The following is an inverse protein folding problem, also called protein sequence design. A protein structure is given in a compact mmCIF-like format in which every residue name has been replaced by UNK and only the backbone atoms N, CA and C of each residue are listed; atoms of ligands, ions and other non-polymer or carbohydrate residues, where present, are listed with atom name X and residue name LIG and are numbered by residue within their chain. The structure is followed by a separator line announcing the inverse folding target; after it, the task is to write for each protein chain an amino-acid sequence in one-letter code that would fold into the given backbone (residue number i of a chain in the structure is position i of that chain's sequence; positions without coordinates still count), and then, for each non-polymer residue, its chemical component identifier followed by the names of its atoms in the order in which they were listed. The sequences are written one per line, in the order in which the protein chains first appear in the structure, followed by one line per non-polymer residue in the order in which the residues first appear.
data_IF_956127905603
#
_entry.id   IF_956127905603
#
_cell.length_a   1.000
_cell.length_b   1.000
_cell.length_c   1.000
_cell.angle_alpha   90.00
_cell.angle_beta   90.00
_cell.angle_gamma   90.00
#
_symmetry.space_group_name_H-M   'P 1'
#
loop_
_entity.id
_entity.type
_entity.pdbx_description
1 polymer ?
#
# COMPACT_ATOMS: atom_id res chain seq x y z
N UNK A 1 6.99 -24.66 12.71
CA UNK A 1 8.25 -23.71 11.39
C UNK A 1 7.40 -22.62 11.61
N UNK A 2 8.16 -20.99 12.07
CA UNK A 2 7.95 -20.09 12.38
C UNK A 2 7.25 -19.22 11.28
N UNK A 3 6.55 -18.54 11.57
CA UNK A 3 5.98 -17.19 10.18
C UNK A 3 6.81 -16.22 11.29
N UNK A 4 7.96 -15.38 11.03
CA UNK A 4 8.45 -14.30 11.74
C UNK A 4 8.12 -13.11 10.93
N UNK A 5 6.93 -12.68 11.35
CA UNK A 5 6.47 -11.61 10.47
C UNK A 5 7.20 -10.19 11.37
N UNK A 6 7.89 -9.58 9.98
CA UNK A 6 8.82 -8.25 10.43
C UNK A 6 7.30 -7.45 11.02
N UNK A 7 8.29 -6.32 12.12
CA UNK A 7 7.50 -6.16 13.41
C UNK A 7 7.25 -4.72 13.07
N UNK A 8 6.84 -4.37 11.61
CA UNK A 8 6.29 -3.27 11.08
C UNK A 8 5.13 -3.06 10.14
N UNK A 9 3.47 -2.16 10.93
CA UNK A 9 2.78 -1.72 10.03
C UNK A 9 1.48 -2.87 10.14
N UNK A 10 1.82 -3.78 9.36
CA UNK A 10 0.11 -5.28 8.83
C UNK A 10 0.42 -5.83 10.46
N UNK A 11 0.77 -5.81 11.51
CA UNK A 11 1.03 -7.39 12.25
C UNK A 11 0.66 -7.11 13.88
N UNK A 12 -0.72 -5.72 13.55
CA UNK A 12 -1.47 -5.70 14.44
C UNK A 12 -2.73 -6.67 14.40
N UNK A 13 -2.93 -6.32 13.69
CA UNK A 13 -3.88 -7.26 13.03
C UNK A 13 -4.20 -9.01 12.62
N UNK A 14 -2.26 -9.48 12.57
CA UNK A 14 -2.11 -10.75 12.74
C UNK A 14 -2.38 -11.43 13.92
N UNK A 15 -2.22 -10.49 14.81
CA UNK A 15 -1.77 -11.11 16.43
C UNK A 15 -3.12 -11.14 17.23
N UNK A 16 -3.70 -10.09 16.40
CA UNK A 16 -5.23 -10.66 17.22
C UNK A 16 -6.13 -12.06 17.03
N UNK A 17 -5.77 -12.27 16.19
CA UNK A 17 -6.05 -13.72 15.41
C UNK A 17 -4.78 -14.86 15.51
N UNK A 18 -3.71 -14.36 16.44
CA UNK A 18 -3.00 -15.18 16.50
C UNK A 18 -3.33 -16.40 17.98
N UNK A 19 -3.74 -17.50 17.64
CA UNK A 19 -4.15 -18.70 18.88
C UNK A 19 -2.92 -19.56 19.25
N UNK A 20 -2.76 -18.99 20.57
CA UNK A 20 -1.06 -19.74 21.21
C UNK A 20 -1.54 -21.68 21.12
N UNK A 21 -2.50 -22.00 21.23
CA UNK A 21 -3.30 -22.90 21.52
C UNK A 21 -4.23 -23.66 19.79
N UNK A 22 -3.42 -24.39 19.10
CA UNK A 22 -4.00 -24.33 18.23
C UNK A 22 -5.26 -25.57 18.27
N UNK A 23 -6.49 -25.11 17.86
CA UNK A 23 -7.58 -26.23 17.79
C UNK A 23 -6.94 -27.76 17.39
N UNK A 24 -6.04 -27.98 16.92
CA UNK A 24 -5.35 -29.30 15.92
C UNK A 24 -5.01 -29.99 17.22
N UNK A 25 -4.43 -29.53 18.59
CA UNK A 25 -3.83 -30.58 19.56
C UNK A 25 -4.93 -30.75 20.07
N UNK A 26 -4.54 -32.13 20.79
CA UNK A 26 -5.60 -32.79 21.61
C UNK A 26 -5.28 -32.12 23.01
N UNK A 27 -6.51 -32.72 24.06
CA UNK A 27 -6.31 -31.84 25.51
C UNK A 27 -4.52 -32.40 25.70
N UNK A 28 -4.50 -33.25 26.01
CA UNK A 28 -3.35 -34.05 26.10
C UNK A 28 -1.76 -33.21 25.45
N UNK A 29 -1.69 -32.69 24.25
CA UNK A 29 -1.30 -32.08 23.93
C UNK A 29 -0.93 -30.80 24.14
N UNK A 30 -2.07 -29.90 24.56
CA UNK A 30 -2.50 -28.82 24.97
C UNK A 30 -1.78 -28.42 26.33
N UNK A 31 -1.47 -29.52 27.39
CA UNK A 31 -0.71 -29.32 28.79
C UNK A 31 0.69 -29.00 28.46
N UNK A 32 0.89 -29.25 27.45
CA UNK A 32 2.91 -29.24 26.69
C UNK A 32 3.18 -27.34 26.48
N UNK A 33 1.78 -26.64 26.08
CA UNK A 33 2.12 -25.33 25.89
C UNK A 33 1.96 -24.78 27.12
N UNK A 34 3.16 -24.12 27.30
CA UNK A 34 3.58 -23.15 28.72
C UNK A 34 3.45 -21.94 28.96
N UNK A 35 2.94 -21.72 27.38
CA UNK A 35 2.73 -19.98 27.06
C UNK A 35 3.38 -19.79 25.84
N UNK A 36 3.44 -17.83 25.65
CA UNK A 36 3.83 -17.21 24.48
C UNK A 36 5.33 -16.25 24.67
N UNK A 37 5.88 -16.36 23.85
CA UNK A 37 7.47 -15.90 24.07
C UNK A 37 7.29 -14.61 22.38
N UNK A 38 7.62 -14.04 22.85
CA UNK A 38 7.95 -13.02 21.98
C UNK A 38 9.33 -12.32 21.68
N UNK A 39 10.16 -12.03 20.65
CA UNK A 39 11.96 -12.20 20.57
C UNK A 39 12.21 -10.12 20.51
N UNK A 40 12.59 -9.78 21.49
CA UNK A 40 13.21 -8.37 20.62
C UNK A 40 14.76 -8.93 20.10
N UNK A 41 14.87 -8.87 18.66
CA UNK A 41 16.47 -8.73 18.37
C UNK A 41 17.20 -7.42 18.35
N UNK A 42 18.40 -7.45 18.92
CA UNK A 42 18.66 -5.94 19.01
C UNK A 42 19.69 -5.76 18.57
N UNK A 43 20.46 -6.49 17.71
CA UNK A 43 21.11 -5.82 16.48
C UNK A 43 21.24 -4.53 15.93
N UNK A 44 20.13 -4.05 15.62
CA UNK A 44 19.60 -2.67 15.41
C UNK A 44 19.07 -1.87 15.99
N UNK A 45 19.06 -2.01 17.65
CA UNK A 45 18.61 -1.28 18.35
C UNK A 45 19.82 -0.97 20.10
N UNK A 46 20.55 0.05 19.21
CA UNK A 46 21.38 0.98 20.14
C UNK A 46 21.23 1.17 21.56
N UNK A 47 20.22 1.36 21.79
CA UNK A 47 19.55 2.36 23.10
C UNK A 47 18.42 1.47 23.90
N UNK A 48 18.12 2.01 24.71
CA UNK A 48 16.78 1.60 25.94
C UNK A 48 15.69 1.82 25.39
N UNK A 49 15.80 3.43 25.13
CA UNK A 49 14.75 4.07 24.60
C UNK A 49 14.12 3.39 23.52
N UNK A 50 14.84 2.98 22.52
CA UNK A 50 14.82 2.54 21.17
C UNK A 50 14.26 1.01 20.98
N UNK A 51 14.62 0.07 22.18
CA UNK A 51 13.62 -0.97 22.54
C UNK A 51 12.70 -0.67 23.25
N UNK A 52 12.44 0.31 24.03
CA UNK A 52 10.62 0.63 24.75
C UNK A 52 9.76 1.09 23.14
N UNK A 53 10.00 1.74 22.46
CA UNK A 53 10.02 2.36 21.05
C UNK A 53 9.33 1.02 20.11
N UNK A 54 10.13 -0.20 20.06
CA UNK A 54 10.21 -1.19 19.42
C UNK A 54 9.37 -2.35 20.21
N UNK A 55 8.97 -2.24 21.51
CA UNK A 55 8.07 -3.22 22.08
C UNK A 55 7.10 -2.55 22.60
N UNK A 56 6.76 -1.75 22.89
CA UNK A 56 5.44 -0.82 23.37
C UNK A 56 4.66 -0.25 21.95
N UNK A 57 3.46 -0.07 22.45
CA UNK A 57 2.68 -1.42 22.68
C UNK A 57 2.58 -2.47 22.39
N UNK A 58 2.87 -3.08 21.76
CA UNK A 58 3.00 -4.34 21.17
C UNK A 58 3.00 -5.24 21.90
N UNK A 59 3.75 -5.18 22.84
CA UNK A 59 3.91 -6.03 24.19
C UNK A 59 2.55 -6.24 25.06
N UNK A 60 1.86 -4.79 24.91
CA UNK A 60 0.65 -4.72 25.64
C UNK A 60 -0.79 -5.64 24.62
N UNK A 61 -0.65 -5.98 23.44
CA UNK A 61 -1.13 -6.95 22.65
C UNK A 61 -1.05 -8.60 22.70
N UNK A 62 0.05 -8.62 23.34
CA UNK A 62 0.85 -9.75 23.72
C UNK A 62 0.36 -10.47 24.61
N UNK A 63 0.05 -9.48 25.86
CA UNK A 63 -0.61 -9.92 27.10
C UNK A 63 -1.82 -9.95 26.57
N UNK A 64 -2.61 -9.23 26.15
CA UNK A 64 -3.82 -9.72 25.71
C UNK A 64 -4.21 -11.06 25.20
N UNK A 65 -3.08 -11.72 24.53
CA UNK A 65 -3.49 -12.86 23.55
C UNK A 65 -3.23 -13.74 24.76
N UNK A 66 -2.24 -13.55 25.74
CA UNK A 66 -2.10 -14.53 26.32
C UNK A 66 -3.07 -14.82 27.65
N UNK A 67 -3.62 -13.71 28.00
CA UNK A 67 -4.61 -13.60 29.19
C UNK A 67 -6.21 -14.03 28.99
N UNK A 68 -6.40 -13.54 27.35
CA UNK A 68 -7.81 -14.11 27.12
C UNK A 68 -8.39 -14.92 26.55
N UNK A 69 -8.92 -15.98 26.93
CA UNK A 69 -9.86 -17.30 25.91
C UNK A 69 -10.30 -16.49 24.65
N UNK A 70 -9.75 -17.34 23.78
CA UNK A 70 -9.87 -17.71 22.28
C UNK A 70 -11.42 -16.44 21.65
N UNK A 71 -12.62 -17.16 23.08
CA UNK A 71 -13.90 -16.46 23.05
C UNK A 71 -14.26 -15.04 23.19
N UNK A 72 -13.01 -14.64 23.84
CA UNK A 72 -13.02 -13.13 24.70
C UNK A 72 -12.23 -12.03 23.89
N UNK A 73 -11.13 -12.81 22.83
CA UNK A 73 -10.28 -12.02 22.12
C UNK A 73 -11.03 -11.18 21.43
N UNK A 74 -11.10 -10.09 21.16
CA UNK A 74 -11.85 -8.97 20.79
C UNK A 74 -10.62 -7.63 20.53
N UNK A 75 -10.32 -7.51 19.33
CA UNK A 75 -9.29 -6.84 18.24
C UNK A 75 -9.58 -5.28 19.04
N UNK A 76 -10.73 -4.85 18.49
CA UNK A 76 -11.59 -3.39 19.00
C UNK A 76 -11.82 -3.09 20.12
N UNK A 77 -12.20 -4.02 20.94
CA UNK A 77 -12.03 -3.86 22.25
C UNK A 77 -10.90 -3.98 22.92
N UNK A 78 -10.01 -4.60 22.65
CA UNK A 78 -8.21 -3.87 23.14
C UNK A 78 -8.08 -2.71 22.71
N UNK A 79 -8.28 -2.29 21.53
CA UNK A 79 -7.69 -0.60 20.73
C UNK A 79 -8.50 0.11 21.72
N UNK A 80 -10.08 -0.22 21.85
CA UNK A 80 -10.73 0.73 22.85
C UNK A 80 -9.67 1.14 24.23
N UNK A 81 -9.33 -0.08 24.51
CA UNK A 81 -8.50 0.23 25.88
C UNK A 81 -7.05 1.29 25.96
N UNK A 82 -6.79 0.51 24.80
CA UNK A 82 -5.26 0.85 24.46
C UNK A 82 -5.05 2.51 24.87
N UNK A 83 -5.98 3.44 24.58
CA UNK A 83 -5.94 5.05 25.16
C UNK A 83 -5.31 5.29 26.31
N UNK A 84 -5.82 4.39 27.21
CA UNK A 84 -5.65 4.47 28.76
C UNK A 84 -4.20 3.88 29.10
N UNK A 85 -4.18 2.94 28.71
CA UNK A 85 -2.44 2.55 28.98
C UNK A 85 -1.90 3.65 28.01
N UNK A 86 -2.18 4.12 27.60
CA UNK A 86 -0.99 5.14 26.86
C UNK A 86 -0.75 6.62 27.43
N UNK A 87 -2.06 6.77 28.40
CA UNK A 87 -1.88 7.42 29.46
C UNK A 87 -0.70 7.47 30.28
N UNK A 88 -0.65 5.93 31.09
CA UNK A 88 -0.13 5.55 31.42
C UNK A 88 1.95 5.52 31.23
N UNK A 89 1.49 5.07 29.76
CA UNK A 89 3.29 5.35 29.48
C UNK A 89 4.09 6.72 29.37
N UNK A 90 2.79 8.06 29.09
CA UNK A 90 3.10 8.89 28.88
C UNK A 90 3.60 9.82 30.45
N UNK A 91 2.54 9.21 31.62
CA UNK A 91 2.91 9.70 33.03
C UNK A 91 4.17 8.71 33.30
N UNK A 92 4.73 7.80 33.39
CA UNK A 92 5.70 6.69 33.06
C UNK A 92 6.77 7.20 32.56
N UNK A 93 6.74 8.05 31.48
CA UNK A 93 7.98 8.41 30.50
C UNK A 93 8.88 7.85 29.41
N UNK A 94 7.72 6.24 29.08
CA UNK A 94 8.22 5.54 28.60
C UNK A 94 8.61 5.73 26.99
N UNK A 95 9.11 5.63 26.38
CA UNK A 95 9.13 5.98 24.94
C UNK A 95 8.74 4.83 24.05
N UNK A 96 7.91 4.98 23.24
CA UNK A 96 6.64 4.05 22.66
C UNK A 96 6.15 5.09 21.22
N UNK A 97 5.87 3.54 20.31
CA UNK A 97 5.77 3.77 19.00
C UNK A 97 4.42 5.07 19.02
N UNK A 98 4.11 5.94 18.74
CA UNK A 98 3.13 6.86 19.12
C UNK A 98 2.29 6.66 17.68
N UNK A 99 2.90 6.19 16.43
CA UNK A 99 2.39 5.79 15.39
C UNK A 99 1.16 5.51 15.34
N UNK A 100 0.56 4.27 16.15
CA UNK A 100 -0.65 3.97 16.17
C UNK A 100 -1.72 4.76 16.45
N UNK A 101 -1.43 6.23 16.38
CA UNK A 101 -2.74 7.47 17.14
C UNK A 101 -2.53 7.91 15.94
N UNK A 102 -1.86 7.58 14.47
CA UNK A 102 -1.64 8.38 13.27
C UNK A 102 -3.07 8.32 12.70
N UNK A 103 -3.40 9.08 11.51
CA UNK A 103 -4.60 9.19 10.76
C UNK A 103 -3.80 7.63 9.90
N UNK A 104 -5.25 6.72 9.82
CA UNK A 104 -5.33 5.79 9.35
C UNK A 104 -6.17 6.09 7.97
N UNK A 105 -5.70 6.25 6.88
CA UNK A 105 -6.22 6.73 5.51
C UNK A 105 -6.90 4.97 4.60
N UNK A 106 -8.00 5.14 4.14
CA UNK A 106 -8.23 3.86 3.29
C UNK A 106 -8.81 4.65 2.12
N UNK A 107 -8.27 4.54 0.19
CA UNK A 107 -8.24 4.87 -0.94
C UNK A 107 -9.47 4.15 -2.07
N UNK A 108 -10.44 3.87 -1.70
CA UNK A 108 -10.81 3.26 -2.87
C UNK A 108 -11.71 3.59 -4.13
N UNK A 109 -11.36 3.71 -5.11
CA UNK A 109 -11.89 3.87 -6.47
C UNK A 109 -12.87 3.52 -6.64
N UNK A 110 -14.05 4.69 -7.15
CA UNK A 110 -15.46 4.49 -7.49
C UNK A 110 -15.71 4.66 -8.86
N UNK A 111 -15.78 3.75 -9.74
CA UNK A 111 -15.55 4.35 -11.18
C UNK A 111 -17.04 4.69 -11.43
N UNK A 112 -18.14 4.18 -10.72
CA UNK A 112 -19.59 5.00 -11.05
C UNK A 112 -20.08 6.06 -10.72
N UNK A 113 -19.37 6.65 -9.50
CA UNK A 113 -19.27 8.14 -9.79
C UNK A 113 -18.06 9.00 -9.78
N UNK A 114 -16.82 8.46 -10.21
CA UNK A 114 -15.92 9.09 -10.61
C UNK A 114 -14.87 9.29 -9.66
N UNK A 115 -14.84 8.83 -8.86
CA UNK A 115 -14.32 9.26 -7.54
C UNK A 115 -13.13 8.38 -7.03
N UNK A 116 -12.17 9.24 -6.74
CA UNK A 116 -11.61 8.28 -5.14
C UNK A 116 -12.07 8.92 -4.49
N UNK A 117 -12.36 7.95 -3.22
CA UNK A 117 -13.23 7.86 -1.79
C UNK A 117 -12.09 7.79 -0.80
N UNK A 118 -11.92 8.80 -0.20
CA UNK A 118 -11.11 8.70 1.13
C UNK A 118 -11.72 8.56 2.49
N UNK A 119 -11.37 7.27 3.45
CA UNK A 119 -12.01 7.02 3.96
C UNK A 119 -10.99 7.76 5.10
N UNK A 120 -10.73 7.95 6.41
CA UNK A 120 -10.15 8.72 7.48
C UNK A 120 -10.93 7.77 8.62
N UNK A 121 -9.70 7.13 9.45
CA UNK A 121 -10.11 7.32 10.75
C UNK A 121 -8.70 6.89 12.01
N UNK A 122 -8.76 7.16 13.11
CA UNK A 122 -8.01 6.84 14.07
C UNK A 122 -8.11 5.90 15.14
N UNK A 123 -7.73 5.43 15.66
CA UNK A 123 -7.66 4.04 16.67
C UNK A 123 -8.52 4.22 18.25
N UNK A 124 -8.46 5.65 18.43
CA UNK A 124 -9.50 6.56 19.19
C UNK A 124 -10.46 7.37 19.03
N UNK A 125 -10.76 7.34 17.58
CA UNK A 125 -11.72 8.03 17.39
C UNK A 125 -11.43 9.31 17.50
N UNK A 126 -10.21 10.34 17.64
CA UNK A 126 -9.97 11.72 17.65
C UNK A 126 -10.30 11.91 16.22
N UNK A 127 -10.70 13.69 16.93
CA UNK A 127 -10.79 14.67 15.60
C UNK A 127 -9.82 14.81 14.62
N UNK A 128 -10.54 14.57 13.31
CA UNK A 128 -9.61 14.56 12.14
C UNK A 128 -10.17 15.62 11.40
N UNK A 129 -8.74 16.48 10.84
CA UNK A 129 -8.46 17.65 10.00
C UNK A 129 -8.04 17.08 9.15
N UNK A 130 -8.24 18.11 7.83
CA UNK A 130 -8.40 17.65 6.52
C UNK A 130 -7.72 18.71 5.68
N UNK A 131 -6.63 19.17 4.75
CA UNK A 131 -6.55 19.99 3.58
C UNK A 131 -6.61 18.74 2.23
N UNK A 132 -6.97 20.12 0.73
CA UNK A 132 -6.76 19.21 -0.43
C UNK A 132 -5.78 20.12 -1.20
N UNK A 133 -5.04 21.04 -0.71
CA UNK A 133 -4.45 22.17 -1.42
C UNK A 133 -2.92 22.05 -1.54
N UNK A 134 -2.53 20.83 -0.47
CA UNK A 134 -0.93 20.96 0.05
C UNK A 134 -0.76 21.41 0.80
N UNK A 135 -2.02 22.36 1.80
CA UNK A 135 -1.22 23.01 3.10
C UNK A 135 -1.24 22.16 4.27
N UNK A 136 -0.12 22.29 5.19
CA UNK A 136 -0.45 21.54 6.67
C UNK A 136 -2.10 21.67 6.92
N UNK A 137 -2.80 20.78 7.11
CA UNK A 137 -3.48 21.06 8.19
C UNK A 137 -3.19 20.93 9.57
N UNK A 138 -4.59 22.40 10.39
CA UNK A 138 -4.73 22.89 11.27
C UNK A 138 -6.11 22.04 12.07
N UNK A 139 -5.66 22.27 13.61
CA UNK A 139 -7.32 22.31 13.91
C UNK A 139 -8.68 23.49 13.37
N UNK A 140 -7.80 24.43 12.76
CA UNK A 140 -8.69 25.61 12.20
C UNK A 140 -9.37 24.92 10.51
N UNK A 141 -8.37 23.62 10.50
CA UNK A 141 -8.66 23.32 8.86
C UNK A 141 -10.03 22.21 8.85
N UNK A 142 -10.63 21.93 7.83
CA UNK A 142 -12.24 21.36 7.84
C UNK A 142 -11.95 19.97 8.81
N UNK A 143 -13.07 19.86 9.40
CA UNK A 143 -13.19 18.45 10.02
C UNK A 143 -13.48 17.43 9.18
N UNK A 144 -12.90 16.53 8.92
CA UNK A 144 -13.59 15.14 8.55
C UNK A 144 -14.56 14.91 9.21
N UNK A 145 -16.12 14.33 8.58
CA UNK A 145 -17.24 14.19 8.96
C UNK A 145 -17.81 13.08 8.44
N UNK A 146 -17.11 12.72 7.08
CA UNK A 146 -17.58 11.23 6.61
C UNK A 146 -16.63 11.13 5.19
N UNK A 147 -16.69 10.17 4.52
CA UNK A 147 -16.25 9.85 2.88
C UNK A 147 -15.93 11.09 1.99
N UNK A 148 -14.64 11.33 2.09
CA UNK A 148 -14.26 12.39 0.70
C UNK A 148 -14.25 11.90 -0.59
N UNK A 149 -15.25 12.28 -1.52
CA UNK A 149 -15.28 12.02 -3.03
C UNK A 149 -14.25 13.03 -3.48
N UNK A 150 -12.83 12.46 -4.12
CA UNK A 150 -12.77 13.67 -4.98
C UNK A 150 -12.12 13.20 -6.43
N UNK A 151 -12.38 14.02 -7.18
CA UNK A 151 -12.86 14.18 -8.28
C UNK A 151 -11.44 14.75 -9.52
N UNK A 152 -11.17 15.65 -9.14
CA UNK A 152 -9.86 15.57 -9.34
C UNK A 152 -8.88 16.01 -8.83
N UNK A 153 -7.59 16.65 -9.45
CA UNK A 153 -6.34 16.18 -8.70
C UNK A 153 -6.56 17.43 -7.03
N UNK A 154 -5.51 16.80 -6.62
CA UNK A 154 -5.93 17.59 -4.83
C UNK A 154 -4.42 16.76 -4.34
N UNK A 155 -3.44 18.16 -3.66
CA UNK A 155 -2.82 17.34 -2.91
C UNK A 155 -3.15 17.53 -1.32
N UNK A 156 -3.59 16.40 -0.87
CA UNK A 156 -4.14 15.72 0.38
C UNK A 156 -3.03 15.59 1.63
N UNK A 157 -3.91 16.40 2.62
CA UNK A 157 -3.10 16.59 4.26
C UNK A 157 -4.29 15.98 5.13
N UNK A 158 -3.91 15.38 6.05
CA UNK A 158 -4.65 14.74 7.15
C UNK A 158 -4.17 14.93 8.75
N UNK A 159 -4.39 15.26 9.61
CA UNK A 159 -4.07 15.08 10.74
C UNK A 159 -5.05 15.02 12.33
N UNK A 160 -4.67 14.18 12.79
CA UNK A 160 -5.59 14.38 14.10
C UNK A 160 -5.12 15.05 14.95
N UNK A 161 -5.95 15.87 15.75
CA UNK A 161 -6.26 16.82 16.52
C UNK A 161 -6.42 16.52 18.04
N UNK A 162 -5.34 16.05 18.99
CA UNK A 162 -5.61 16.00 20.51
C UNK A 162 -5.02 16.95 21.28
N UNK A 163 -5.78 17.13 22.83
CA UNK A 163 -5.14 18.08 23.69
C UNK A 163 -3.55 17.56 23.72
N UNK A 164 -3.23 15.73 24.33
CA UNK A 164 -2.50 15.80 24.22
C UNK A 164 -1.17 15.69 23.01
N UNK A 165 -1.55 16.26 22.13
CA UNK A 165 -0.67 16.76 20.94
C UNK A 165 -1.52 15.87 20.01
N UNK A 166 -0.44 16.45 18.25
CA UNK A 166 -0.84 15.79 17.14
C UNK A 166 -0.42 14.91 16.73
N UNK A 167 -1.47 13.85 16.03
CA UNK A 167 -0.55 12.94 15.19
C UNK A 167 0.42 13.64 14.35
N UNK A 168 1.61 12.58 13.71
CA UNK A 168 1.91 12.85 12.41
C UNK A 168 0.84 13.46 10.82
N UNK A 169 1.45 14.41 10.64
CA UNK A 169 0.59 14.82 9.05
C UNK A 169 0.63 13.57 8.26
N UNK A 170 -0.27 12.85 7.49
CA UNK A 170 -0.19 11.98 6.45
C UNK A 170 -0.62 12.60 5.27
N UNK A 171 -0.22 12.41 4.09
CA UNK A 171 -0.14 13.51 2.43
C UNK A 171 -0.40 12.45 1.34
N UNK A 172 -1.25 12.35 0.88
CA UNK A 172 -1.10 11.92 -0.63
C UNK A 172 -1.12 12.73 -1.94
N UNK A 173 -0.44 12.83 -2.97
CA UNK A 173 -1.01 13.22 -4.08
C UNK A 173 -1.94 12.35 -4.93
N UNK A 174 -2.89 13.46 -5.18
CA UNK A 174 -3.83 12.63 -6.12
C UNK A 174 -3.84 13.09 -7.30
N UNK A 175 -3.91 12.43 -8.63
CA UNK A 175 -3.34 13.18 -9.75
C UNK A 175 -4.89 11.90 -11.12
N UNK A 176 -5.60 13.24 -11.16
CA UNK A 176 -6.34 12.24 -11.98
C UNK A 176 -6.28 12.34 -13.54
N UNK A 177 -6.24 11.40 -14.35
CA UNK A 177 -5.84 11.23 -15.69
C UNK A 177 -7.08 11.36 -16.46
N UNK A 178 -6.97 11.44 -17.54
CA UNK A 178 -8.20 11.00 -18.98
C UNK A 178 -8.60 9.35 -18.73
N UNK A 179 -7.61 8.73 -17.96
CA UNK A 179 -8.02 7.07 -17.78
C UNK A 179 -8.33 6.80 -16.26
N UNK A 180 -8.37 7.62 -15.50
CA UNK A 180 -8.81 7.80 -14.08
C UNK A 180 -10.02 7.21 -13.71
N UNK A 181 -10.71 6.25 -12.86
CA UNK A 181 -11.81 5.57 -12.63
C UNK A 181 -12.38 4.77 -14.10
N UNK A 182 -11.09 4.87 -15.11
CA UNK A 182 -12.38 3.87 -15.90
C UNK A 182 -11.67 2.98 -15.73
N UNK A 183 -12.90 1.91 -16.66
CA UNK A 183 -12.67 0.40 -16.72
C UNK A 183 -10.85 -0.43 -17.66
N UNK A 184 -10.76 -0.99 -16.51
CA UNK A 184 -9.56 -1.44 -17.38
C UNK A 184 -9.24 -3.04 -16.73
N UNK A 185 -9.13 -3.32 -18.02
CA UNK A 185 -8.74 -5.52 -18.46
C UNK A 185 -7.22 -5.58 -18.66
N UNK A 186 -7.25 -6.55 -18.10
CA UNK A 186 -5.85 -7.21 -17.91
C UNK A 186 -6.19 -8.26 -19.45
N UNK A 187 -4.85 -8.47 -20.61
CA UNK A 187 -5.05 -9.03 -21.34
C UNK A 187 -4.16 -10.49 -21.31
N UNK A 188 -3.49 -10.09 -20.26
CA UNK A 188 -2.78 -11.30 -19.77
C UNK A 188 -2.55 -11.21 -18.05
N UNK A 189 -2.44 -12.91 -17.79
CA UNK A 189 -2.24 -12.99 -16.23
C UNK A 189 -1.54 -12.16 -15.27
N UNK A 190 -2.78 -11.10 -14.16
CA UNK A 190 -2.01 -10.39 -13.28
C UNK A 190 -1.29 -11.86 -12.39
N UNK A 191 -0.15 -11.21 -11.77
CA UNK A 191 -0.06 -12.16 -10.52
C UNK A 191 -0.41 -11.98 -9.44
N UNK A 192 -1.24 -13.24 -8.63
CA UNK A 192 -2.07 -13.19 -7.60
C UNK A 192 -1.04 -13.03 -6.12
N UNK A 193 -0.19 -12.68 -6.10
CA UNK A 193 0.60 -12.55 -4.94
C UNK A 193 0.59 -10.89 -4.52
N UNK A 194 0.40 -10.20 -5.69
CA UNK A 194 0.63 -8.74 -5.81
C UNK A 194 -0.50 -8.29 -6.64
N UNK A 195 -1.27 -8.51 -6.76
CA UNK A 195 -2.64 -8.06 -7.35
C UNK A 195 -3.58 -7.71 -6.76
N UNK A 196 -3.80 -7.62 -5.32
CA UNK A 196 -4.31 -6.50 -4.60
C UNK A 196 -5.44 -5.71 -4.56
N UNK A 197 -5.66 -4.42 -4.51
CA UNK A 197 -6.84 -4.11 -5.42
C UNK A 197 -7.24 -4.44 -7.07
N UNK A 198 -6.13 -5.41 -7.46
CA UNK A 198 -6.84 -5.86 -9.13
C UNK A 198 -6.26 -4.84 -9.93
N UNK A 199 -6.63 -4.74 -11.41
CA UNK A 199 -6.45 -3.99 -12.12
C UNK A 199 -6.82 -2.44 -12.13
N UNK A 200 -7.61 -2.25 -11.08
CA UNK A 200 -8.11 -1.22 -11.15
C UNK A 200 -6.62 0.07 -10.49
N UNK A 201 -5.90 -0.31 -9.39
CA UNK A 201 -5.05 0.00 -9.08
C UNK A 201 -4.35 1.22 -10.23
N UNK A 202 -4.35 0.55 -11.74
CA UNK A 202 -3.54 1.46 -12.62
C UNK A 202 -4.16 2.72 -12.55
N UNK A 203 -4.91 2.94 -12.40
CA UNK A 203 -6.03 4.36 -12.48
C UNK A 203 -6.87 4.74 -11.85
N UNK A 204 -6.76 3.82 -10.65
CA UNK A 204 -7.23 4.69 -9.00
C UNK A 204 -6.95 6.41 -8.89
N UNK A 205 -5.88 7.02 -9.74
CA UNK A 205 -5.52 8.33 -9.60
C UNK A 205 -4.33 8.25 -8.58
N UNK A 206 -3.57 7.15 -7.76
CA UNK A 206 -2.91 7.29 -6.95
C UNK A 206 -1.64 6.80 -7.40
N UNK A 207 -0.62 7.62 -7.24
CA UNK A 207 0.96 6.67 -7.76
C UNK A 207 1.23 6.03 -6.31
N UNK A 208 2.13 4.47 -7.17
CA UNK A 208 3.01 3.74 -6.26
C UNK A 208 4.09 4.79 -5.42
N UNK A 209 4.66 3.99 -4.57
CA UNK A 209 5.65 4.46 -3.21
C UNK A 209 6.95 3.62 -3.71
N UNK A 210 7.94 3.91 -3.42
CA UNK A 210 9.23 2.60 -3.67
C UNK A 210 9.25 1.25 -2.57
N UNK A 211 7.72 1.14 -2.42
CA UNK A 211 7.64 -0.25 -1.59
C UNK A 211 6.20 -1.04 -2.69
N UNK A 212 7.17 -1.70 -3.77
CA UNK A 212 5.98 -2.38 -4.37
C UNK A 212 5.46 -3.41 -3.46
N UNK A 213 5.13 -3.68 -2.19
CA UNK A 213 4.70 -4.74 -0.98
C UNK A 213 3.29 -3.95 -0.75
N UNK A 214 3.41 -2.50 -0.73
CA UNK A 214 2.17 -2.03 -0.25
C UNK A 214 0.56 -1.85 -0.95
N UNK A 215 0.41 -2.34 -1.83
CA UNK A 215 -0.80 -2.32 -2.40
C UNK A 215 -1.39 -1.19 -3.68
N UNK A 216 -0.10 -0.74 -4.23
CA UNK A 216 -0.19 0.64 -4.29
C UNK A 216 0.68 0.25 -6.26
N UNK A 217 0.61 -1.32 -6.56
CA UNK A 217 1.69 -2.14 -7.43
C UNK A 217 0.50 -3.09 -7.98
N UNK A 218 1.07 -3.48 -8.86
CA UNK A 218 0.67 -4.75 -9.53
C UNK A 218 1.90 -4.98 -10.18
N UNK A 219 1.89 -6.48 -10.05
CA UNK A 219 2.97 -7.44 -11.02
C UNK A 219 2.82 -8.46 -11.99
N UNK A 220 3.56 -8.30 -12.86
CA UNK A 220 3.50 -9.15 -14.24
C UNK A 220 4.88 -9.77 -14.09
N UNK A 221 4.02 -11.67 -14.05
CA UNK A 221 5.65 -12.67 -13.64
C UNK A 221 5.77 -13.69 -15.20
N UNK A 222 6.46 -13.26 -15.64
CA UNK A 222 6.39 -14.85 -17.33
C UNK A 222 6.24 -13.96 -17.97
N UNK A 223 5.14 -12.53 -18.29
CA UNK A 223 4.15 -12.41 -19.16
C UNK A 223 4.97 -10.49 -19.24
N UNK A 224 3.51 -10.33 -20.24
CA UNK A 224 4.44 -9.06 -20.20
C UNK A 224 3.13 -8.08 -19.46
N UNK A 225 3.33 -6.67 -19.34
CA UNK A 225 1.82 -6.38 -18.88
C UNK A 225 1.23 -5.96 -20.46
N UNK A 226 -0.30 -5.93 -20.32
CA UNK A 226 -0.94 -6.26 -21.43
C UNK A 226 -2.21 -5.87 -21.13
N UNK A 227 -2.70 -4.24 -20.76
CA UNK A 227 -4.12 -3.80 -20.40
C UNK A 227 -4.90 -3.04 -21.14
N UNK A 228 -5.88 -3.40 -21.52
CA UNK A 228 -7.08 -1.82 -22.00
C UNK A 228 -8.22 -1.81 -21.28
N UNK A 229 -7.89 -0.41 -21.27
CA UNK A 229 -8.41 0.85 -20.97
C UNK A 229 -10.05 1.38 -21.84
N UNK A 230 -10.52 1.22 -21.32
CA UNK A 230 -11.99 1.68 -22.17
C UNK A 230 -12.40 2.84 -21.46
N UNK A 231 -12.48 4.35 -22.42
CA UNK A 231 -12.31 5.23 -22.09
C UNK A 231 -13.99 5.87 -21.97
N UNK A 232 -14.62 4.96 -22.18
CA UNK A 232 -16.18 5.19 -22.15
C UNK A 232 -16.73 6.34 -23.45
N UNK A 233 -16.20 6.62 -24.16
CA UNK A 233 -16.68 7.66 -25.26
C UNK A 233 -15.58 7.94 -25.99
N UNK A 234 -15.01 8.40 -27.17
CA UNK A 234 -14.00 8.82 -27.69
C UNK A 234 -13.67 9.65 -27.29
N UNK A 235 -12.14 9.99 -26.98
CA UNK A 235 -11.47 10.76 -25.95
C UNK A 235 -10.37 11.15 -26.73
N UNK A 236 -9.70 12.71 -27.18
CA UNK A 236 -8.56 12.82 -27.70
C UNK A 236 -7.52 12.32 -26.93
N UNK A 237 -6.14 11.73 -27.14
CA UNK A 237 -5.19 11.77 -26.14
C UNK A 237 -3.85 12.16 -27.02
N UNK A 238 -3.13 12.01 -26.79
CA UNK A 238 -1.39 12.79 -27.36
C UNK A 238 -0.39 12.22 -26.45
N UNK A 239 -0.59 11.01 -25.19
CA UNK A 239 0.44 10.56 -24.29
C UNK A 239 -0.04 10.27 -23.33
N UNK A 240 0.77 8.55 -23.37
CA UNK A 240 0.56 7.69 -22.11
C UNK A 240 2.01 7.73 -21.44
N UNK A 241 1.60 7.17 -19.82
CA UNK A 241 2.28 7.36 -19.01
C UNK A 241 2.46 5.78 -17.89
N UNK A 242 3.23 5.36 -18.21
CA UNK A 242 3.04 4.54 -16.81
C UNK A 242 4.21 4.69 -15.90
N UNK A 243 4.58 4.46 -14.67
CA UNK A 243 5.68 4.21 -14.07
C UNK A 243 5.98 2.67 -13.62
N UNK A 244 6.99 2.17 -13.14
CA UNK A 244 7.71 1.07 -12.58
C UNK A 244 7.95 1.01 -11.48
N UNK A 245 8.27 0.14 -11.09
CA UNK A 245 8.75 0.06 -9.35
C UNK A 245 10.34 -0.78 -9.63
N UNK A 246 11.66 -0.78 -9.11
CA UNK A 246 12.45 -1.13 -9.28
C UNK A 246 12.97 -1.75 -8.44
N UNK A 247 12.87 -3.15 -7.40
CA UNK A 247 13.82 -3.60 -6.36
C UNK A 247 14.60 -4.68 -6.51
N UNK A 248 15.69 -4.32 -7.17
CA UNK A 248 16.93 -5.72 -7.87
C UNK A 248 17.33 -7.12 -6.96
N UNK A 249 17.01 -6.48 -5.65
CA UNK A 249 16.94 -7.63 -4.46
C UNK A 249 16.22 -8.36 -4.58
N UNK A 250 15.23 -7.98 -5.05
CA UNK A 250 14.03 -9.34 -5.09
C UNK A 250 13.26 -9.29 -6.40
N UNK A 251 14.23 -8.83 -6.98
CA UNK A 251 13.90 -9.37 -8.79
C UNK A 251 12.67 -8.84 -8.94
N UNK A 252 12.52 -7.39 -9.00
CA UNK A 252 11.77 -7.06 -9.70
C UNK A 252 12.34 -5.37 -10.15
N UNK A 253 11.93 -5.75 -11.57
CA UNK A 253 12.70 -5.03 -12.93
C UNK A 253 12.14 -3.91 -13.77
N UNK A 254 12.26 -3.12 -13.80
CA UNK A 254 12.13 -2.47 -15.08
C UNK A 254 11.81 -3.04 -16.67
N UNK A 255 10.67 -2.20 -17.09
CA UNK A 255 10.30 -2.43 -18.41
C UNK A 255 11.42 -2.54 -19.19
N UNK A 256 11.17 -3.44 -20.23
CA UNK A 256 12.17 -3.32 -21.87
C UNK A 256 11.54 -3.12 -22.90
N UNK A 257 10.44 -2.25 -22.56
CA UNK A 257 9.63 -1.35 -23.93
C UNK A 257 8.38 -1.41 -23.36
N UNK A 258 7.78 -0.34 -23.79
CA UNK A 258 6.79 0.49 -23.68
C UNK A 258 5.65 0.88 -25.13
N UNK A 259 4.30 0.68 -25.25
CA UNK A 259 3.92 0.59 -26.68
C UNK A 259 2.17 0.49 -26.42
N UNK A 260 2.12 1.64 -27.12
CA UNK A 260 0.41 2.23 -27.11
C UNK A 260 -0.32 1.98 -28.07
N UNK A 261 -1.10 1.34 -28.16
CA UNK A 261 -2.48 0.93 -29.13
C UNK A 261 -3.60 1.27 -28.94
N UNK A 262 -4.72 1.81 -30.03
CA UNK A 262 -5.68 2.63 -29.76
C UNK A 262 -6.58 1.82 -30.51
N UNK A 263 -7.83 1.91 -30.63
CA UNK A 263 -9.08 1.39 -30.93
C UNK A 263 -10.40 1.87 -30.63
N UNK A 264 -11.28 2.11 -31.70
CA UNK A 264 -12.57 2.49 -31.34
C UNK A 264 -13.79 1.14 -31.30
N UNK A 265 -13.50 0.00 -31.47
CA UNK A 265 -14.05 -0.69 -31.42
C UNK A 265 -13.91 -1.73 -30.13
N UNK A 266 -12.72 -1.76 -29.83
CA UNK A 266 -12.10 -2.56 -28.98
C UNK A 266 -11.57 -4.05 -29.03
N UNK A 267 -11.54 -3.84 -30.52
CA UNK A 267 -11.11 -5.25 -31.05
C UNK A 267 -9.73 -5.04 -32.53
N UNK A 268 -10.15 -3.99 -32.90
CA UNK A 268 -8.86 -4.01 -33.85
C UNK A 268 -7.78 -2.66 -33.60
N UNK A 269 -6.81 -3.01 -32.90
CA UNK A 269 -5.73 -2.34 -32.23
C UNK A 269 -4.94 -1.48 -33.35
N UNK A 270 -4.45 -0.49 -33.47
CA UNK A 270 -3.51 0.34 -34.20
C UNK A 270 -2.50 1.04 -33.42
N UNK A 271 -1.44 0.53 -33.81
CA UNK A 271 0.14 1.46 -32.74
C UNK A 271 0.24 2.39 -33.08
N UNK A 272 0.20 3.15 -32.12
CA UNK A 272 0.56 5.11 -32.15
C UNK A 272 1.88 5.18 -31.55
N UNK A 273 2.55 4.80 -30.47
CA UNK A 273 3.50 5.39 -30.51
C UNK A 273 4.41 3.69 -29.86
N UNK A 274 5.61 3.48 -29.92
CA UNK A 274 6.30 2.65 -29.14
C UNK A 274 7.86 2.66 -28.71
N UNK A 275 8.37 2.22 -27.87
CA UNK A 275 9.99 2.87 -27.54
C UNK A 275 10.33 1.07 -26.50
N UNK A 276 11.82 0.87 -27.11
CA UNK A 276 12.44 -0.46 -26.56
C UNK A 276 13.83 0.12 -25.79
N UNK A 277 13.56 -0.47 -24.15
CA UNK A 277 14.74 0.08 -23.37
C UNK A 277 15.35 -0.78 -22.98
N UNK A 278 17.14 -0.49 -22.49
CA UNK A 278 18.00 -1.44 -22.94
C UNK A 278 17.63 -2.36 -21.62
N UNK A 279 18.80 -4.06 -21.43
CA UNK A 279 18.15 -4.49 -20.26
C UNK A 279 18.89 -3.41 -18.72
N UNK A 280 18.37 -4.15 -18.00
CA UNK A 280 19.15 -3.14 -16.34
C UNK A 280 20.32 -3.71 -16.20
N UNK A 281 21.34 -2.84 -15.68
CA UNK A 281 22.56 -3.22 -15.61
C UNK A 281 22.60 -3.12 -13.77
N UNK A 282 23.64 -3.89 -13.22
CA UNK A 282 24.05 -3.69 -12.01
C UNK A 282 24.21 -2.30 -11.28
N UNK A 283 24.66 -1.42 -12.32
CA UNK A 283 25.02 0.49 -11.94
C UNK A 283 23.48 0.82 -11.83
N UNK A 284 22.41 0.66 -12.59
CA UNK A 284 21.00 0.97 -12.49
C UNK A 284 20.42 1.16 -10.68
N UNK A 285 19.88 1.81 -9.99
CA UNK A 285 19.35 2.23 -9.49
C UNK A 285 18.13 1.76 -9.15
N UNK A 286 17.61 1.32 -7.86
CA UNK A 286 16.50 0.83 -7.04
C UNK A 286 15.72 1.65 -7.35
N UNK A 287 13.74 1.88 -7.54
CA UNK A 287 13.63 3.13 -7.09
C UNK A 287 11.94 3.37 -8.45
N UNK A 288 11.22 4.16 -8.35
CA UNK A 288 10.20 4.38 -9.46
C UNK A 288 10.96 5.30 -10.46
N UNK A 289 10.58 4.49 -11.98
CA UNK A 289 10.82 4.55 -13.22
C UNK A 289 8.91 5.03 -13.46
N UNK A 290 9.58 6.22 -14.73
CA UNK A 290 8.53 6.56 -15.43
C UNK A 290 8.88 6.66 -16.80
N UNK A 291 7.85 5.80 -17.38
CA UNK A 291 7.99 5.70 -18.89
C UNK A 291 7.15 6.69 -19.62
N UNK A 292 6.49 7.63 -20.42
CA UNK A 292 6.08 8.36 -21.35
C UNK A 292 6.15 8.68 -23.25
N UNK A 293 5.15 7.73 -23.69
CA UNK A 293 5.08 7.90 -25.07
C UNK A 293 4.33 8.88 -25.46
N UNK A 294 4.83 10.29 -26.25
CA UNK A 294 4.07 11.02 -26.82
C UNK A 294 4.09 10.76 -28.61
N UNK A 295 2.19 11.28 -28.87
CA UNK A 295 2.28 11.09 -30.04
C UNK A 295 1.01 12.11 -30.98
N UNK A 296 0.89 11.68 -32.41
CA UNK A 296 0.01 12.73 -32.74
C UNK A 296 -1.22 12.83 -32.14
N UNK A 297 -2.15 13.55 -31.43
CA UNK A 297 -3.61 13.70 -31.18
C UNK A 297 -4.52 12.58 -31.94
N UNK A 298 -5.09 11.59 -31.34
CA UNK A 298 -5.47 10.69 -31.51
C UNK A 298 -7.12 10.52 -30.82
N UNK A 299 -8.21 10.74 -31.89
CA UNK A 299 -9.95 10.32 -30.70
C UNK A 299 -9.59 8.80 -30.66
N UNK A 300 -10.29 8.29 -29.95
CA UNK A 300 -10.28 6.88 -29.55
C UNK A 300 -10.70 6.35 -28.57
N UNK A 301 -11.36 5.46 -28.27
CA UNK A 301 -12.63 4.78 -26.75
C UNK A 301 -11.71 4.03 -26.59
N UNK A 302 -10.73 3.31 -27.00
CA UNK A 302 -9.70 2.29 -26.40
C UNK A 302 -8.61 2.21 -26.51
N UNK A 303 -7.73 2.31 -25.14
CA UNK A 303 -6.61 2.41 -25.24
C UNK A 303 -5.47 0.96 -24.51
N UNK A 304 -5.11 0.54 -25.52
CA UNK A 304 -4.11 -0.73 -24.87
C UNK A 304 -2.58 -0.50 -25.24
N UNK A 305 -2.57 -0.66 -23.54
CA UNK A 305 -1.27 -0.40 -23.16
C UNK A 305 -0.56 -1.83 -22.74
N UNK A 306 0.54 -2.09 -23.11
CA UNK A 306 1.92 -2.81 -23.17
C UNK A 306 3.46 -2.79 -22.89
N UNK A 307 3.30 -3.53 -22.14
CA UNK A 307 5.08 -3.00 -21.27
C UNK A 307 5.83 -4.45 -21.23
N UNK A 308 6.77 -4.14 -21.89
CA UNK A 308 7.31 -5.56 -22.00
C UNK A 308 8.06 -5.81 -20.52
N UNK A 309 8.17 -7.45 -19.82
CA UNK A 309 8.80 -7.28 -18.94
C UNK A 309 9.84 -8.40 -19.40
N UNK A 310 10.95 -8.04 -18.72
CA UNK A 310 12.30 -8.77 -18.64
C UNK A 310 12.22 -10.18 -18.64
N UNK A 311 12.86 -10.59 -19.87
CA UNK A 311 12.54 -12.24 -19.76
C UNK A 311 13.63 -12.92 -19.49
N UNK A 312 14.92 -12.66 -18.74
CA UNK A 312 16.32 -13.13 -18.84
C UNK A 312 16.93 -12.17 -17.21
N UNK A 313 16.85 -13.16 -16.50
CA UNK A 313 17.61 -13.07 -15.28
C UNK A 313 18.81 -12.52 -16.16
N UNK A 314 19.14 -11.29 -15.64
CA UNK A 314 20.68 -10.79 -15.94
C UNK A 314 21.70 -11.79 -14.76
N UNK A 315 22.52 -11.99 -16.07
CA UNK A 315 24.10 -12.89 -15.56
C UNK A 315 24.61 -12.24 -14.07
N UNK A 316 24.72 -10.75 -13.59
CA UNK A 316 24.87 -10.57 -12.72
C UNK A 316 24.74 -10.96 -11.35
N UNK A 317 23.20 -11.41 -11.61
CA UNK A 317 21.96 -11.69 -10.42
C UNK A 317 22.36 -12.95 -9.98
N UNK A 318 23.10 -14.06 -10.85
CA UNK A 318 22.87 -15.22 -10.91
C UNK A 318 24.01 -16.00 -9.74
N UNK A 319 25.25 -14.82 -9.28
CA UNK A 319 26.24 -15.15 -8.71
C UNK A 319 25.94 -14.63 -7.24
N UNK A 320 25.00 -14.64 -7.00
CA UNK A 320 24.86 -13.99 -5.28
C UNK A 320 23.19 -15.04 -4.61
N UNK A 321 22.88 -15.80 -5.44
CA UNK A 321 21.98 -17.16 -4.30
C UNK A 321 22.33 -18.74 -4.56
N UNK A 322 23.32 -18.85 -4.45
CA UNK A 322 23.15 -20.43 -4.09
C UNK A 322 23.54 -20.50 -2.98
#
# INVERSE_FOLDING_TARGET
YEIMPSLVGSEMCIRDSYEPMPTSLTPEEQKYIKGVQANLWTEYIPTFSHAQYMVLPRWAALCEIQWSTPDKKNYEDFLSRLPQLIKWYDAEGYNYAKHVFNVTAEYTPNPADGTLDITLSTIDNAPIHYTLDGTEPTAASPLYEGVLKIKENADFSAIAVRPTGNSRVISEKINFSKSSMKPIVANQPVNKQYMFKGESTLVDGLKGNGNYKTGRWIAFYKNDMDMTIDLQQPTEISSVAISTCVEKGDWVFDARGFSVEVSDDGKNFTKVASEEYPAMEQSDKNGIYEHKLSFTPVKTQYVKVVALSESKIPEWLSLIHI
#
